data_IF_358036259860
#
_entry.id   IF_358036259860
#
_cell.length_a   1.000
_cell.length_b   1.000
_cell.length_c   1.000
_cell.angle_alpha   90.00
_cell.angle_beta   90.00
_cell.angle_gamma   90.00
#
_symmetry.space_group_name_H-M   'P 1'
#
loop_
_entity.id
_entity.type
_entity.pdbx_description
1 polymer ?
#
# COMPACT_ATOMS: atom_id res chain seq x y z
N UNK A 1 -44.40 29.74 -21.65
CA UNK A 1 -43.88 28.20 -21.98
C UNK A 1 -42.90 28.07 -22.65
N UNK A 2 -41.76 27.79 -21.38
CA UNK A 2 -40.74 27.90 -21.71
C UNK A 2 -39.99 26.05 -21.91
N UNK A 3 -39.30 26.01 -23.20
CA UNK A 3 -39.05 24.35 -23.11
C UNK A 3 -37.92 24.19 -22.26
N UNK A 4 -37.81 23.20 -21.74
CA UNK A 4 -36.48 22.62 -20.76
C UNK A 4 -35.69 21.99 -22.06
N UNK A 5 -34.64 22.80 -22.00
CA UNK A 5 -33.53 21.99 -22.17
C UNK A 5 -32.77 20.98 -21.67
N UNK A 6 -32.59 19.65 -21.87
CA UNK A 6 -31.56 18.68 -21.42
C UNK A 6 -30.51 19.07 -21.70
N UNK A 7 -29.32 19.40 -20.45
CA UNK A 7 -28.05 19.46 -20.19
C UNK A 7 -27.67 18.81 -21.06
N UNK A 8 -26.62 18.48 -21.74
CA UNK A 8 -25.71 17.47 -22.15
C UNK A 8 -24.76 17.58 -21.32
N UNK A 9 -24.96 16.59 -20.26
CA UNK A 9 -23.43 16.42 -19.40
C UNK A 9 -23.38 15.14 -18.78
N UNK A 10 -22.48 13.84 -19.06
CA UNK A 10 -21.56 13.88 -18.59
C UNK A 10 -22.29 11.71 -18.29
N UNK A 11 -22.85 11.55 -19.42
CA UNK A 11 -23.12 10.01 -19.98
C UNK A 11 -21.88 9.34 -20.49
N UNK A 12 -20.77 9.01 -19.81
CA UNK A 12 -19.84 8.39 -20.06
C UNK A 12 -19.81 6.92 -20.11
N UNK A 13 -19.61 6.01 -20.76
CA UNK A 13 -20.10 5.07 -20.97
C UNK A 13 -19.72 4.02 -19.88
N UNK A 14 -20.65 3.80 -18.82
CA UNK A 14 -20.24 3.05 -17.46
C UNK A 14 -19.30 1.69 -17.71
N UNK A 15 -19.21 1.20 -18.95
CA UNK A 15 -18.45 0.36 -18.91
C UNK A 15 -16.57 0.40 -19.09
N UNK A 16 -16.50 1.83 -19.97
CA UNK A 16 -15.47 2.28 -19.96
C UNK A 16 -15.07 2.71 -18.91
N UNK A 17 -15.68 3.41 -17.83
CA UNK A 17 -15.05 3.75 -16.98
C UNK A 17 -15.15 2.86 -15.67
N UNK A 18 -15.48 1.91 -15.78
CA UNK A 18 -15.28 0.46 -15.00
C UNK A 18 -14.33 0.28 -14.84
N UNK A 19 -13.57 -0.11 -16.50
CA UNK A 19 -12.28 -0.65 -17.21
C UNK A 19 -11.08 0.22 -16.58
N UNK A 20 -11.79 1.37 -16.77
CA UNK A 20 -10.52 2.66 -16.58
C UNK A 20 -10.18 2.75 -14.88
N UNK A 21 -11.18 2.32 -14.22
CA UNK A 21 -10.97 2.33 -12.50
C UNK A 21 -10.38 1.04 -12.25
N UNK A 22 -10.64 -0.02 -12.97
CA UNK A 22 -10.23 -1.41 -13.23
C UNK A 22 -8.82 -1.48 -13.30
N UNK A 23 -8.24 -1.03 -14.34
CA UNK A 23 -6.37 -0.69 -14.91
C UNK A 23 -5.94 0.35 -13.93
N UNK A 24 -6.50 1.56 -13.27
CA UNK A 24 -6.07 2.36 -12.07
C UNK A 24 -5.52 1.67 -10.88
N UNK A 25 -6.67 0.66 -10.13
CA UNK A 25 -6.57 -0.05 -9.56
C UNK A 25 -5.33 -1.70 -9.42
N UNK A 26 -5.62 -2.06 -10.81
CA UNK A 26 -4.35 -3.27 -10.82
C UNK A 26 -2.79 -2.52 -11.08
N UNK A 27 -2.66 -1.32 -11.32
CA UNK A 27 -1.84 -0.48 -11.35
C UNK A 27 -0.77 -0.39 -9.80
N UNK A 28 -1.97 0.52 -9.17
CA UNK A 28 -1.68 0.39 -7.57
C UNK A 28 -1.25 -1.01 -7.14
N UNK A 29 -1.45 -1.75 -7.51
CA UNK A 29 -1.18 -3.09 -6.63
C UNK A 29 0.12 -3.47 -6.87
N UNK A 30 0.06 -3.55 -8.88
CA UNK A 30 1.75 -3.36 -8.98
C UNK A 30 2.70 -2.92 -8.83
N UNK A 31 2.54 -1.24 -7.99
CA UNK A 31 3.10 -0.23 -7.64
C UNK A 31 3.03 -1.10 -5.85
N UNK A 32 2.44 -1.60 -5.26
CA UNK A 32 3.15 -1.80 -3.75
C UNK A 32 3.72 -3.33 -3.98
N UNK A 33 3.34 -4.50 -5.03
CA UNK A 33 4.77 -5.47 -5.10
C UNK A 33 5.86 -5.07 -5.71
N UNK A 34 6.22 -4.24 -6.29
CA UNK A 34 7.07 -3.14 -6.77
C UNK A 34 7.93 -2.98 -5.47
N UNK A 35 7.36 -2.34 -4.85
CA UNK A 35 8.19 -1.47 -3.30
C UNK A 35 9.07 -2.80 -2.81
N UNK A 36 7.78 -3.63 -2.12
CA UNK A 36 8.47 -5.00 -1.46
C UNK A 36 9.81 -5.28 -2.57
N UNK A 37 9.27 -5.57 -3.17
CA UNK A 37 10.41 -6.64 -4.01
C UNK A 37 11.81 -5.93 -4.52
N UNK A 38 11.97 -4.60 -3.79
CA UNK A 38 13.01 -3.92 -4.58
C UNK A 38 13.50 -3.30 -3.15
N UNK A 39 13.18 -3.86 -1.85
CA UNK A 39 13.50 -3.70 -0.07
C UNK A 39 13.64 -2.54 -0.46
N UNK A 40 12.90 -1.23 -0.68
CA UNK A 40 12.47 -0.22 -0.59
C UNK A 40 11.89 0.86 1.20
N UNK A 41 12.29 -0.32 1.94
CA UNK A 41 11.67 0.08 3.46
C UNK A 41 10.92 1.22 3.66
N UNK A 42 11.66 2.35 3.18
CA UNK A 42 11.22 4.25 3.29
C UNK A 42 9.86 3.88 2.40
N UNK A 43 9.61 3.23 1.60
CA UNK A 43 8.15 3.35 0.21
C UNK A 43 6.89 2.16 1.04
N UNK A 44 7.80 1.09 1.44
CA UNK A 44 6.95 0.19 1.97
C UNK A 44 5.77 0.66 3.30
N UNK A 45 6.57 1.66 4.09
CA UNK A 45 6.08 2.42 5.16
C UNK A 45 5.12 3.61 4.71
N UNK A 46 5.18 3.98 3.43
CA UNK A 46 4.36 5.49 2.70
C UNK A 46 3.50 4.43 2.57
N UNK A 47 2.90 3.23 2.04
CA UNK A 47 1.99 2.58 1.90
C UNK A 47 1.04 2.59 2.94
N UNK A 48 1.32 1.73 4.40
CA UNK A 48 0.95 1.56 5.42
C UNK A 48 0.00 3.35 5.96
N UNK A 49 0.89 4.40 5.17
CA UNK A 49 0.03 6.06 5.58
C UNK A 49 -1.14 6.12 4.50
N UNK A 50 -0.72 5.74 3.21
CA UNK A 50 -1.52 6.05 2.08
C UNK A 50 -2.93 5.17 2.07
N UNK A 51 -2.46 3.65 2.68
CA UNK A 51 -3.63 3.30 2.80
C UNK A 51 -4.85 3.32 3.67
N UNK A 52 -4.27 4.09 4.90
CA UNK A 52 -5.33 5.06 5.98
C UNK A 52 -6.27 6.19 5.05
N UNK A 53 -5.83 6.67 4.30
CA UNK A 53 -6.79 7.84 3.14
C UNK A 53 -7.35 7.04 2.32
N UNK A 54 -6.95 6.21 2.11
CA UNK A 54 -7.69 5.27 0.90
C UNK A 54 -9.42 5.41 0.89
N UNK A 55 -9.89 5.52 -0.15
CA UNK A 55 -11.06 5.74 -0.31
C UNK A 55 -11.86 4.96 -1.44
N UNK A 56 -12.68 4.03 -1.53
CA UNK A 56 -12.94 2.87 -2.24
C UNK A 56 -13.75 4.25 -3.80
N UNK A 57 -13.86 3.60 -4.94
CA UNK A 57 -14.30 4.40 -6.16
C UNK A 57 -15.79 3.71 -5.90
N UNK A 58 -16.69 5.13 -5.93
CA UNK A 58 -17.96 5.01 -6.12
C UNK A 58 -18.41 5.62 -6.56
N UNK A 59 -20.29 5.17 -7.09
CA UNK A 59 -20.81 6.14 -8.09
C UNK A 59 -20.68 5.41 -9.65
N UNK A 60 -19.99 4.08 -9.60
CA UNK A 60 -20.02 3.98 -11.05
C UNK A 60 -20.35 2.55 -11.27
N UNK A 61 -22.11 2.52 -10.87
CA UNK A 61 -23.26 1.79 -10.65
C UNK A 61 -22.67 0.47 -10.34
N UNK A 62 -23.29 -1.09 -10.93
CA UNK A 62 -22.87 -2.27 -10.80
C UNK A 62 -21.79 -2.42 -11.63
N UNK A 63 -20.65 -3.50 -11.48
CA UNK A 63 -19.69 -3.66 -12.22
C UNK A 63 -20.52 -4.70 -13.53
N UNK A 64 -20.00 -4.05 -14.74
CA UNK A 64 -20.12 -5.04 -16.13
C UNK A 64 -19.75 -6.72 -16.11
N UNK A 65 -21.13 -7.59 -16.36
CA UNK A 65 -20.98 -8.84 -16.30
C UNK A 65 -19.82 -9.76 -16.61
N UNK A 66 -18.86 -9.13 -17.98
CA UNK A 66 -17.93 -9.49 -18.72
C UNK A 66 -16.50 -8.84 -17.52
N UNK A 67 -16.47 -7.84 -17.02
CA UNK A 67 -15.38 -7.32 -16.50
C UNK A 67 -15.57 -7.66 -14.47
N UNK A 68 -16.52 -8.65 -14.32
CA UNK A 68 -16.99 -9.45 -13.03
C UNK A 68 -15.56 -10.35 -12.51
N UNK A 69 -14.66 -11.20 -13.94
CA UNK A 69 -14.38 -11.95 -13.24
C UNK A 69 -12.93 -11.74 -13.15
N UNK A 70 -12.25 -10.71 -14.00
CA UNK A 70 -11.25 -10.01 -13.96
C UNK A 70 -11.60 -8.99 -12.56
N UNK A 71 -12.36 -7.97 -12.28
CA UNK A 71 -12.59 -7.63 -10.88
C UNK A 71 -12.00 -8.48 -9.56
N UNK A 72 -12.82 -9.95 -9.92
CA UNK A 72 -12.96 -10.80 -8.97
C UNK A 72 -11.57 -11.47 -8.34
N UNK A 73 -10.64 -11.65 -9.61
CA UNK A 73 -9.26 -11.80 -10.01
C UNK A 73 -8.51 -11.16 -9.27
N UNK A 74 -8.95 -9.19 -9.54
CA UNK A 74 -8.02 -8.09 -8.88
C UNK A 74 -8.24 -7.95 -7.11
N UNK A 75 -9.09 -8.31 -7.13
CA UNK A 75 -9.74 -7.99 -5.32
C UNK A 75 -8.93 -9.46 -4.63
N UNK A 76 -8.68 -10.77 -5.19
CA UNK A 76 -8.01 -11.52 -4.52
C UNK A 76 -6.87 -11.35 -4.59
N UNK A 77 -6.00 -10.50 -5.57
CA UNK A 77 -4.51 -10.48 -6.00
C UNK A 77 -4.36 -8.99 -4.37
N UNK A 78 -5.51 -8.22 -4.54
CA UNK A 78 -5.44 -6.68 -3.64
C UNK A 78 -5.33 -7.73 -2.21
N UNK A 79 -5.90 -8.52 -2.14
CA UNK A 79 -6.21 -9.39 -0.38
C UNK A 79 -4.44 -9.71 -0.13
N UNK A 80 -3.75 -10.30 -1.31
CA UNK A 80 -2.76 -10.83 -1.27
C UNK A 80 -1.50 -10.46 -0.61
N UNK A 81 -1.65 -9.34 -1.50
CA UNK A 81 -0.54 -8.17 -1.49
C UNK A 81 -0.83 -7.14 -0.08
N UNK A 82 -2.17 -7.38 0.21
CA UNK A 82 -1.97 -6.53 1.35
C UNK A 82 -1.68 -6.86 2.61
N UNK A 83 -1.82 -8.42 2.50
CA UNK A 83 -1.36 -9.22 3.52
C UNK A 83 0.40 -9.26 3.26
N UNK A 84 1.13 -9.39 2.33
CA UNK A 84 2.26 -9.18 2.31
C UNK A 84 2.92 -8.24 2.68
N UNK A 85 2.17 -6.88 2.28
CA UNK A 85 2.49 -5.56 2.49
C UNK A 85 2.86 -4.89 3.81
N UNK A 86 1.68 -5.88 4.85
CA UNK A 86 1.17 -5.79 6.35
C UNK A 86 2.76 -6.42 7.12
N UNK A 87 2.92 -7.57 6.61
CA UNK A 87 4.20 -8.55 6.81
C UNK A 87 5.70 -7.51 6.97
N UNK A 88 5.88 -6.70 5.21
CA UNK A 88 6.90 -6.29 4.75
C UNK A 88 7.37 -4.86 6.34
N UNK A 89 5.98 -3.88 6.47
CA UNK A 89 6.03 -3.15 7.12
C UNK A 89 6.13 -3.16 8.81
N UNK A 90 5.95 -4.87 9.17
CA UNK A 90 6.28 -5.33 10.65
C UNK A 90 7.90 -5.66 10.78
N UNK A 91 8.11 -6.07 9.42
CA UNK A 91 9.85 -6.58 9.55
C UNK A 91 10.39 -5.04 9.25
N UNK A 92 9.79 -3.94 8.31
CA UNK A 92 11.03 -3.27 8.24
C UNK A 92 10.92 -2.11 9.95
N UNK A 93 9.59 -1.88 10.77
CA UNK A 93 9.93 -1.51 11.75
C UNK A 93 11.24 -2.39 12.80
N UNK A 94 10.89 -3.57 12.81
CA UNK A 94 11.64 -4.25 13.49
C UNK A 94 13.26 -4.25 13.07
N UNK A 95 13.24 -3.75 11.52
CA UNK A 95 15.05 -4.15 11.72
C UNK A 95 15.62 -2.53 11.85
N UNK A 96 14.46 -1.39 12.00
CA UNK A 96 14.73 -0.04 12.44
C UNK A 96 15.07 0.08 13.80
N UNK A 97 14.36 -0.89 14.91
CA UNK A 97 14.33 -0.68 16.35
C UNK A 97 15.75 -1.62 16.63
N UNK A 98 15.96 -2.27 15.69
CA UNK A 98 17.23 -3.55 16.30
C UNK A 98 18.25 -1.95 15.72
N UNK A 99 18.39 -1.50 14.58
CA UNK A 99 19.58 -0.47 13.88
C UNK A 99 19.66 0.70 15.21
N UNK A 100 18.65 1.30 15.83
CA UNK A 100 18.79 2.11 17.05
C UNK A 100 19.11 1.56 17.82
N UNK A 101 19.08 0.50 18.28
CA UNK A 101 19.59 -0.34 19.69
C UNK A 101 20.85 -0.44 19.80
N UNK A 102 21.42 -0.86 18.69
CA UNK A 102 22.96 -0.86 18.09
C UNK A 102 23.58 0.47 17.93
N UNK A 103 23.09 1.64 17.57
CA UNK A 103 23.66 2.72 17.42
C UNK A 103 23.67 3.40 18.53
N UNK A 104 22.39 2.92 20.07
CA UNK A 104 22.74 3.60 20.99
C UNK A 104 23.41 2.38 22.43
N UNK A 105 23.57 1.64 22.22
CA UNK A 105 24.46 0.50 22.85
C UNK A 105 25.62 1.09 23.46
N UNK A 106 25.56 1.60 24.50
CA UNK A 106 26.99 1.98 25.40
C UNK A 106 27.73 0.72 24.88
N UNK A 107 29.10 1.91 24.42
CA UNK A 107 30.75 0.72 24.47
C UNK A 107 30.52 0.15 25.23
N UNK A 108 31.02 -1.45 24.99
CA UNK A 108 31.11 -2.38 26.26
C UNK A 108 32.10 -2.03 27.29
N UNK A 109 31.65 -2.31 28.43
CA UNK A 109 32.96 -2.07 29.09
C UNK A 109 34.01 -2.23 29.25
N UNK A 110 35.08 -1.51 28.86
CA UNK A 110 36.74 -2.12 28.99
C UNK A 110 36.60 -2.88 30.11
N UNK A 111 37.33 -4.06 29.84
CA UNK A 111 37.91 -4.80 30.87
C UNK A 111 39.19 -3.67 32.06
N UNK A 112 38.21 -3.71 32.86
CA UNK A 112 38.66 -2.97 33.92
C UNK A 112 39.84 -3.79 35.12
N UNK A 113 41.63 -4.27 35.00
CA UNK A 113 42.15 -4.70 35.80
C UNK A 113 42.28 -3.97 37.26
N UNK A 114 42.00 -4.30 38.82
CA UNK A 114 42.43 -3.71 39.44
C UNK A 114 43.25 -3.98 39.92
N UNK A 115 44.91 -3.99 39.94
CA UNK A 115 45.93 -3.81 40.81
C UNK A 115 45.45 -4.01 42.40
N UNK A 116 45.82 -5.22 43.01
CA UNK A 116 45.86 -5.22 44.81
C UNK A 116 47.22 -5.02 44.88
N UNK A 117 48.28 -3.86 45.39
CA UNK A 117 48.98 -4.60 46.30
C UNK A 117 48.84 -4.91 47.49
N UNK A 118 49.59 -5.67 47.92
CA UNK A 118 49.57 -6.39 49.20
C UNK A 118 50.05 -5.50 50.46
#
# INVERSE_FOLDING_TARGET
>A
MTADRPSPGRDGDPHAEWATVLDELEGEVLAAEASMDAERNEEVEAWGRRSADWVPPTGLGPVPADLRERAARLLQHQLAVAEALVEAIIQSRRQRDVAARMTYAAPRPAASYIDQAL
#
